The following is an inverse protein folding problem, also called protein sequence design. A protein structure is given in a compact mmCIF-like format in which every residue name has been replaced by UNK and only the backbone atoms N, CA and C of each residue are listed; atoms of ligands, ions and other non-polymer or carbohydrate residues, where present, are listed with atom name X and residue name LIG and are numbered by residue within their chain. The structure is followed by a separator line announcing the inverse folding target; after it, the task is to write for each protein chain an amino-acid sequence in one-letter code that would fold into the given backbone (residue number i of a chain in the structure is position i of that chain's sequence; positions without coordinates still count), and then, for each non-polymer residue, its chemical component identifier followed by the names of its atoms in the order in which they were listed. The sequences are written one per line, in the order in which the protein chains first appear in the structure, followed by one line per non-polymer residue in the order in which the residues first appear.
data_IF_063713211512
#
_entry.id   IF_063713211512
#
_cell.length_a   1.000
_cell.length_b   1.000
_cell.length_c   1.000
_cell.angle_alpha   90.00
_cell.angle_beta   90.00
_cell.angle_gamma   90.00
#
_symmetry.space_group_name_H-M   'P 1'
#
loop_
_entity.id
_entity.type
_entity.pdbx_description
1 polymer ?
#
# COMPACT_ATOMS: atom_id res chain seq x y z
N UNK A 1 -32.59 -19.56 -16.63
CA UNK A 1 -31.62 -18.75 -17.36
C UNK A 1 -30.26 -19.53 -17.06
N UNK A 2 -28.95 -19.58 -17.77
CA UNK A 2 -27.83 -20.46 -17.75
C UNK A 2 -26.94 -19.77 -17.05
N UNK A 3 -26.83 -20.51 -15.49
CA UNK A 3 -25.91 -19.61 -14.32
C UNK A 3 -24.91 -20.69 -14.12
N UNK A 4 -23.45 -19.79 -13.88
CA UNK A 4 -22.67 -20.87 -13.81
C UNK A 4 -21.85 -20.44 -12.32
N UNK A 5 -21.93 -21.54 -11.33
CA UNK A 5 -21.26 -21.09 -10.15
C UNK A 5 -20.03 -21.96 -9.91
N UNK A 6 -18.86 -21.69 -9.10
CA UNK A 6 -17.73 -22.49 -8.44
C UNK A 6 -18.14 -22.35 -6.98
N UNK A 7 -18.22 -23.96 -6.57
CA UNK A 7 -18.29 -24.47 -5.37
C UNK A 7 -16.84 -25.02 -4.78
N UNK A 8 -16.12 -24.78 -3.53
CA UNK A 8 -14.84 -24.99 -3.36
C UNK A 8 -15.25 -25.99 -2.25
N UNK A 9 -14.89 -27.12 -2.51
CA UNK A 9 -15.27 -28.53 -2.09
C UNK A 9 -13.84 -29.18 -1.34
N UNK A 10 -14.45 -29.52 0.24
CA UNK A 10 -13.44 -30.50 0.72
C UNK A 10 -13.63 -31.95 0.87
N UNK A 11 -12.07 -32.68 1.42
CA UNK A 11 -12.20 -33.95 0.98
C UNK A 11 -12.13 -34.34 0.02
N UNK A 12 -11.47 -33.96 -1.01
CA UNK A 12 -11.53 -34.64 -2.39
C UNK A 12 -9.89 -35.29 -1.99
N UNK A 13 -9.32 -35.82 -1.76
CA UNK A 13 -8.20 -36.63 -1.86
C UNK A 13 -7.19 -37.23 -3.32
N UNK A 14 -7.99 -37.79 -4.30
CA UNK A 14 -7.76 -38.18 -5.17
C UNK A 14 -8.84 -38.08 -6.83
N UNK A 15 -8.42 -38.88 -8.03
CA UNK A 15 -8.62 -38.53 -8.89
C UNK A 15 -10.35 -38.57 -8.94
N UNK A 16 -10.40 -39.97 -8.19
CA UNK A 16 -11.76 -40.86 -8.23
C UNK A 16 -12.79 -40.11 -7.43
N UNK A 17 -11.99 -39.23 -6.71
CA UNK A 17 -13.25 -38.54 -5.59
C UNK A 17 -13.51 -37.08 -6.49
N UNK A 18 -12.74 -36.50 -7.54
CA UNK A 18 -13.30 -35.47 -8.24
C UNK A 18 -14.06 -36.31 -9.27
N UNK A 19 -14.06 -37.47 -10.21
CA UNK A 19 -14.71 -38.18 -11.11
C UNK A 19 -16.22 -38.29 -10.16
N UNK A 20 -15.95 -39.33 -8.96
CA UNK A 20 -17.21 -39.15 -8.02
C UNK A 20 -18.34 -38.41 -8.31
N UNK A 21 -18.01 -36.95 -7.80
CA UNK A 21 -18.73 -35.37 -7.73
C UNK A 21 -19.11 -35.04 -9.40
N UNK A 22 -18.42 -35.36 -10.04
CA UNK A 22 -18.47 -34.93 -11.99
C UNK A 22 -19.77 -35.67 -11.97
N UNK A 23 -19.54 -36.93 -11.74
CA UNK A 23 -20.83 -37.66 -11.97
C UNK A 23 -21.70 -37.51 -11.58
N UNK A 24 -21.92 -37.47 -10.22
CA UNK A 24 -23.20 -36.83 -9.29
C UNK A 24 -23.85 -35.39 -9.68
N UNK A 25 -23.16 -34.50 -10.13
CA UNK A 25 -23.55 -33.29 -10.32
C UNK A 25 -24.21 -33.51 -12.12
N UNK A 26 -24.06 -33.81 -13.02
CA UNK A 26 -23.84 -34.16 -14.58
C UNK A 26 -25.25 -35.36 -14.29
N UNK A 27 -25.41 -35.85 -13.41
CA UNK A 27 -26.86 -36.70 -13.36
C UNK A 27 -28.26 -35.78 -12.44
N UNK A 28 -27.91 -34.63 -12.38
CA UNK A 28 -28.88 -34.00 -12.16
C UNK A 28 -29.80 -32.95 -13.12
N UNK A 29 -30.89 -33.16 -12.87
CA UNK A 29 -32.01 -32.74 -13.71
C UNK A 29 -31.90 -30.80 -14.26
N UNK A 30 -30.83 -30.63 -14.92
CA UNK A 30 -30.65 -28.88 -14.91
C UNK A 30 -29.49 -28.56 -15.34
N UNK A 31 -28.69 -29.59 -14.67
CA UNK A 31 -26.91 -29.04 -15.11
C UNK A 31 -26.67 -29.71 -15.96
N UNK A 32 -26.05 -28.68 -17.15
CA UNK A 32 -25.23 -28.92 -18.14
C UNK A 32 -23.98 -29.28 -18.78
N UNK A 33 -23.50 -28.60 -17.49
CA UNK A 33 -21.58 -28.73 -17.37
C UNK A 33 -21.43 -29.06 -16.22
N UNK A 34 -20.75 -29.99 -15.72
CA UNK A 34 -19.66 -29.99 -14.18
C UNK A 34 -18.27 -30.28 -14.47
N UNK A 35 -17.35 -29.84 -14.07
CA UNK A 35 -15.70 -29.79 -14.03
C UNK A 35 -15.59 -30.03 -12.84
N UNK A 36 -14.56 -30.75 -12.32
CA UNK A 36 -13.96 -30.68 -10.81
C UNK A 36 -12.63 -30.68 -11.54
N UNK A 37 -11.78 -29.74 -11.32
CA UNK A 37 -10.41 -29.66 -10.46
C UNK A 37 -9.79 -29.54 -9.17
N UNK A 38 -9.38 -31.08 -9.03
CA UNK A 38 -8.82 -31.17 -7.79
C UNK A 38 -7.78 -30.79 -7.22
N UNK A 39 -6.90 -30.00 -8.62
CA UNK A 39 -5.33 -29.41 -8.30
C UNK A 39 -6.16 -27.92 -6.92
N UNK A 40 -7.16 -27.63 -7.41
CA UNK A 40 -7.26 -26.71 -6.62
C UNK A 40 -8.90 -26.96 -5.74
N UNK A 41 -9.28 -27.61 -5.82
CA UNK A 41 -10.27 -28.29 -4.63
C UNK A 41 -12.01 -27.67 -5.23
N UNK A 42 -12.00 -27.35 -6.46
CA UNK A 42 -12.84 -26.59 -6.94
C UNK A 42 -13.93 -27.71 -7.87
N UNK A 43 -15.09 -27.25 -7.65
CA UNK A 43 -16.10 -27.52 -8.82
C UNK A 43 -16.98 -26.22 -9.41
N UNK A 44 -16.67 -26.19 -10.70
CA UNK A 44 -17.57 -25.60 -12.07
C UNK A 44 -18.82 -26.32 -12.16
N UNK A 45 -19.73 -25.40 -12.52
CA UNK A 45 -21.25 -25.91 -12.44
C UNK A 45 -21.72 -25.13 -13.18
N UNK A 46 -22.27 -25.37 -14.93
CA UNK A 46 -23.15 -24.70 -15.50
C UNK A 46 -24.81 -25.18 -15.40
N UNK A 47 -25.48 -24.71 -14.95
CA UNK A 47 -27.02 -25.42 -14.39
C UNK A 47 -28.19 -23.97 -15.05
N UNK A 48 -29.33 -24.61 -14.79
CA UNK A 48 -30.80 -23.92 -15.61
C UNK A 48 -30.68 -23.42 -14.07
N UNK A 49 -30.83 -21.63 -13.68
CA UNK A 49 -31.27 -21.55 -12.38
C UNK A 49 -32.90 -21.62 -12.13
N UNK A 50 -33.67 -21.91 -13.15
CA UNK A 50 -35.37 -21.84 -12.73
C UNK A 50 -35.63 -23.77 -12.68
N UNK A 51 -34.50 -24.43 -12.95
CA UNK A 51 -35.01 -26.02 -12.37
C UNK A 51 -34.39 -26.55 -11.45
N UNK A 52 -33.11 -25.93 -11.39
CA UNK A 52 -32.30 -25.89 -10.02
C UNK A 52 -31.51 -25.27 -9.09
N UNK A 53 -32.02 -25.07 -7.97
CA UNK A 53 -30.80 -24.28 -6.81
C UNK A 53 -29.83 -24.54 -6.67
N UNK A 54 -28.49 -23.57 -5.76
CA UNK A 54 -27.24 -23.85 -5.91
C UNK A 54 -27.56 -24.56 -5.08
N UNK A 55 -28.16 -24.24 -4.13
CA UNK A 55 -28.13 -25.32 -2.40
C UNK A 55 -28.43 -26.39 -2.45
N UNK A 56 -29.31 -26.65 -4.31
CA UNK A 56 -29.01 -28.62 -4.51
C UNK A 56 -28.17 -29.33 -4.77
N UNK A 57 -27.24 -28.27 -5.91
CA UNK A 57 -25.92 -28.88 -5.66
C UNK A 57 -25.12 -29.19 -4.95
N UNK A 58 -25.37 -28.16 -3.62
CA UNK A 58 -24.54 -28.19 -2.12
C UNK A 58 -25.20 -29.57 -1.47
N UNK A 59 -25.91 -29.70 -1.55
CA UNK A 59 -26.81 -30.85 -0.98
C UNK A 59 -25.87 -32.39 -1.65
N UNK A 60 -26.77 -32.21 -2.85
CA UNK A 60 -25.62 -33.52 -3.82
C UNK A 60 -24.25 -33.80 -3.36
N UNK A 61 -23.80 -32.93 -3.26
CA UNK A 61 -21.90 -32.90 -2.91
C UNK A 61 -21.90 -33.53 -1.03
N UNK A 62 -22.63 -33.19 -0.53
CA UNK A 62 -22.75 -33.38 0.88
C UNK A 62 -22.99 -34.99 0.93
N UNK A 63 -24.37 -35.37 0.42
CA UNK A 63 -24.46 -36.73 -0.22
C UNK A 63 -23.51 -37.71 -0.47
N UNK A 64 -22.62 -36.96 -1.34
CA UNK A 64 -21.88 -37.61 -1.87
C UNK A 64 -20.13 -38.17 -1.03
N UNK A 65 -20.66 -37.52 0.32
CA UNK A 65 -19.63 -37.73 1.46
C UNK A 65 -18.36 -36.54 1.14
N UNK A 66 -18.84 -35.66 1.09
CA UNK A 66 -17.78 -34.35 0.46
C UNK A 66 -18.51 -33.17 1.35
N UNK A 67 -17.67 -31.74 1.57
CA UNK A 67 -18.19 -31.02 2.37
C UNK A 67 -17.98 -29.38 1.44
N UNK A 68 -19.00 -29.08 1.53
CA UNK A 68 -18.77 -27.83 -0.04
C UNK A 68 -18.75 -26.83 1.37
N UNK A 69 -17.25 -26.33 0.85
CA UNK A 69 -16.86 -25.18 2.26
C UNK A 69 -17.02 -24.11 1.24
N UNK A 70 -17.87 -23.13 2.33
CA UNK A 70 -18.28 -21.69 1.86
C UNK A 70 -16.56 -20.80 1.71
N UNK A 71 -16.23 -20.44 0.39
CA UNK A 71 -15.51 -19.78 0.59
C UNK A 71 -15.94 -18.17 1.52
N UNK A 72 -15.26 -18.28 2.78
CA UNK A 72 -15.31 -16.74 3.61
C UNK A 72 -15.49 -15.94 2.65
N UNK A 73 -16.67 -15.20 2.24
CA UNK A 73 -16.68 -14.19 1.95
C UNK A 73 -15.66 -12.96 2.42
N UNK A 74 -14.29 -12.67 1.82
CA UNK A 74 -13.35 -11.90 1.91
C UNK A 74 -14.40 -10.40 1.71
N UNK A 75 -15.48 -10.34 2.43
CA UNK A 75 -16.29 -8.42 2.45
C UNK A 75 -15.12 -7.92 2.58
N UNK A 76 -13.53 -8.27 2.50
CA UNK A 76 -12.92 -7.08 3.05
C UNK A 76 -11.48 -7.60 1.21
N UNK A 77 -11.40 -6.55 0.96
CA UNK A 77 -10.31 -6.18 -0.24
C UNK A 77 -9.31 -5.03 0.51
N UNK A 78 -7.85 -5.67 0.36
CA UNK A 78 -6.97 -4.19 0.86
C UNK A 78 -6.09 -3.99 -0.83
N UNK A 79 -6.65 -2.48 -1.54
CA UNK A 79 -6.17 -1.92 -2.29
C UNK A 79 -4.92 -1.35 -2.00
N UNK A 80 -4.03 -1.61 -2.85
CA UNK A 80 -2.52 -0.38 -3.04
C UNK A 80 -3.22 1.02 -3.41
N UNK A 81 -2.50 2.26 -2.98
CA UNK A 81 -2.69 3.30 -3.65
C UNK A 81 -1.99 4.51 -3.86
N UNK A 82 -1.57 4.71 -5.23
CA UNK A 82 -0.78 5.52 -5.55
C UNK A 82 -1.17 6.88 -6.09
N UNK A 83 -0.39 8.23 -5.67
CA UNK A 83 -0.36 8.99 -5.89
C UNK A 83 -1.28 10.08 -5.23
N UNK A 84 -1.12 9.45 -3.99
CA UNK A 84 -1.49 10.54 -2.06
C UNK A 84 -0.36 11.29 -2.11
N UNK A 85 -0.85 12.74 -1.75
CA UNK A 85 0.04 13.46 -1.49
C UNK A 85 -0.02 14.17 -0.26
N UNK A 86 -1.12 14.03 0.41
CA UNK A 86 -0.90 14.72 1.93
C UNK A 86 -2.56 13.31 2.65
N UNK A 87 -2.59 13.46 4.10
CA UNK A 87 -3.76 13.37 4.88
C UNK A 87 -5.49 13.25 4.07
N UNK A 88 -5.37 14.69 3.52
CA UNK A 88 -6.38 15.12 2.72
C UNK A 88 -6.50 14.09 1.81
N UNK A 89 -6.14 13.67 0.89
CA UNK A 89 -5.80 12.73 -0.13
C UNK A 89 -6.88 11.42 0.39
N UNK A 90 -6.51 10.62 1.98
CA UNK A 90 -6.61 9.65 2.45
C UNK A 90 -7.87 9.67 2.60
N UNK A 91 -8.44 10.79 3.27
CA UNK A 91 -9.57 11.48 4.25
C UNK A 91 -10.53 10.75 2.96
N UNK A 92 -10.17 11.88 1.69
CA UNK A 92 -11.08 12.08 0.16
C UNK A 92 -11.51 10.68 -0.33
N UNK A 93 -10.54 9.83 -0.36
CA UNK A 93 -10.52 8.06 -0.55
C UNK A 93 -11.41 7.44 0.42
N UNK A 94 -11.09 7.63 1.71
CA UNK A 94 -12.45 7.10 2.42
C UNK A 94 -13.82 7.25 1.86
N UNK A 95 -13.70 8.52 2.45
CA UNK A 95 -15.23 9.48 2.26
C UNK A 95 -15.94 8.96 0.67
N UNK A 96 -15.18 8.68 -0.18
CA UNK A 96 -15.46 8.21 -1.69
C UNK A 96 -16.17 7.16 -2.12
N UNK A 97 -15.19 5.98 -1.31
CA UNK A 97 -15.22 4.68 -1.30
C UNK A 97 -16.98 4.29 0.15
N UNK A 98 -16.88 5.53 1.26
CA UNK A 98 -18.05 4.69 1.88
C UNK A 98 -19.39 5.34 1.46
N UNK A 99 -19.02 6.00 0.78
CA UNK A 99 -20.46 6.76 0.18
C UNK A 99 -20.87 5.81 -1.31
N UNK A 100 -20.75 4.85 -1.12
CA UNK A 100 -20.90 3.40 -2.59
C UNK A 100 -21.59 2.74 -1.87
N UNK A 101 -23.03 2.62 -2.58
CA UNK A 101 -23.58 1.45 -2.27
C UNK A 101 -23.26 0.13 -2.04
N UNK A 102 -23.31 -0.63 -0.96
CA UNK A 102 -22.31 -2.04 -0.87
C UNK A 102 -21.04 -1.52 -0.37
N UNK A 103 -20.52 -0.65 0.14
CA UNK A 103 -19.36 -0.61 0.53
C UNK A 103 -19.88 -0.16 2.54
N UNK A 104 -19.72 -1.34 3.37
CA UNK A 104 -19.74 -1.45 4.51
C UNK A 104 -18.70 -0.25 5.49
N UNK A 105 -17.38 -0.65 5.24
CA UNK A 105 -16.56 0.42 6.00
C UNK A 105 -14.96 0.18 4.72
N UNK A 106 -14.88 1.43 4.93
CA UNK A 106 -13.16 1.63 3.95
C UNK A 106 -12.58 2.13 4.58
N UNK A 107 -11.01 1.97 5.43
CA UNK A 107 -10.36 2.44 6.11
C UNK A 107 -8.73 2.30 5.22
N UNK A 108 -9.09 4.21 5.11
CA UNK A 108 -7.68 4.18 4.42
C UNK A 108 -6.35 4.53 5.37
N UNK A 109 -5.63 3.73 5.12
CA UNK A 109 -3.82 3.99 5.64
C UNK A 109 -2.61 4.84 5.05
N UNK A 110 -2.90 6.07 4.93
CA UNK A 110 -2.09 7.13 4.72
C UNK A 110 -0.32 6.25 4.71
N UNK A 111 0.38 5.92 5.59
CA UNK A 111 1.49 5.97 5.72
C UNK A 111 2.11 4.11 5.12
N UNK A 112 0.94 3.54 5.21
CA UNK A 112 1.08 2.15 4.07
C UNK A 112 0.47 2.24 2.30
N UNK A 113 0.42 3.18 2.30
CA UNK A 113 -0.14 3.46 0.82
C UNK A 113 -1.49 2.61 0.38
N UNK A 114 -2.04 2.33 1.57
CA UNK A 114 -2.80 1.33 1.41
C UNK A 114 -5.08 1.32 1.71
N UNK A 115 -5.84 0.88 1.01
CA UNK A 115 -6.77 1.14 1.45
C UNK A 115 -7.55 -0.44 2.03
N UNK A 116 -8.33 -0.39 3.28
CA UNK A 116 -8.98 -1.80 3.35
C UNK A 116 -10.30 -1.26 3.28
N UNK A 117 -11.02 -2.18 2.41
CA UNK A 117 -12.57 -1.74 2.04
C UNK A 117 -13.61 -2.91 2.50
N UNK A 118 -14.03 -3.12 3.32
CA UNK A 118 -15.36 -3.94 3.72
C UNK A 118 -16.44 -4.05 2.56
N UNK A 119 -16.96 -4.23 2.05
CA UNK A 119 -18.09 -4.32 0.71
C UNK A 119 -18.69 -5.83 0.84
N UNK A 120 -19.79 -5.38 -0.09
CA UNK A 120 -20.54 -7.11 -0.21
C UNK A 120 -20.57 -7.17 -1.60
N UNK A 121 -19.75 -8.46 -2.00
CA UNK A 121 -19.63 -8.51 -3.10
C UNK A 121 -20.48 -9.08 -4.07
N UNK A 122 -22.08 -9.12 -3.65
CA UNK A 122 -23.12 -9.52 -4.52
C UNK A 122 -24.02 -7.79 -5.03
N UNK A 123 -22.91 -6.71 -4.05
CA UNK A 123 -23.73 -5.22 -4.62
C UNK A 123 -22.49 -4.41 -5.35
N UNK A 124 -21.34 -4.44 -4.85
CA UNK A 124 -20.39 -3.62 -5.92
C UNK A 124 -18.86 -5.01 -6.27
N UNK A 125 -18.24 -4.67 -7.13
CA UNK A 125 -16.91 -5.08 -7.40
C UNK A 125 -15.99 -4.22 -7.38
N UNK A 126 -14.76 -5.26 -6.85
CA UNK A 126 -13.27 -4.77 -6.82
C UNK A 126 -13.44 -3.58 -7.82
N UNK A 127 -13.22 -3.93 -9.27
CA UNK A 127 -13.06 -3.18 -10.30
C UNK A 127 -13.78 -1.35 -9.85
N UNK A 128 -15.15 -1.40 -9.23
CA UNK A 128 -15.66 -0.67 -9.18
C UNK A 128 -14.99 0.32 -8.01
N UNK A 129 -14.50 -0.44 -6.90
CA UNK A 129 -14.09 0.44 -6.18
C UNK A 129 -12.54 1.09 -6.69
N UNK A 130 -12.25 0.83 -7.32
CA UNK A 130 -10.53 1.08 -8.58
C UNK A 130 -11.34 2.01 -9.13
N UNK A 131 -12.49 1.96 -9.80
CA UNK A 131 -12.73 3.15 -10.74
C UNK A 131 -13.15 4.39 -9.90
N UNK A 132 -13.59 4.19 -8.80
CA UNK A 132 -13.88 5.40 -7.60
C UNK A 132 -12.38 5.68 -7.30
N UNK A 133 -11.59 5.34 -7.01
CA UNK A 133 -10.46 5.98 -6.64
C UNK A 133 -9.71 6.78 -7.62
N UNK A 134 -9.99 5.55 -9.27
CA UNK A 134 -8.89 6.52 -10.22
C UNK A 134 -9.97 8.19 -10.74
N UNK A 135 -11.03 7.92 -10.25
CA UNK A 135 -12.29 9.11 -10.61
C UNK A 135 -12.15 10.14 -9.55
N UNK A 136 -11.47 9.86 -8.45
CA UNK A 136 -10.88 11.19 -7.45
C UNK A 136 -9.67 11.27 -7.59
N UNK A 137 -8.72 10.72 -8.93
CA UNK A 137 -7.39 11.11 -9.38
C UNK A 137 -6.33 10.21 -8.81
N UNK A 138 -6.79 9.54 -7.79
CA UNK A 138 -5.62 8.44 -7.57
C UNK A 138 -5.37 6.84 -8.62
N UNK A 139 -4.58 6.16 -8.41
CA UNK A 139 -3.98 5.06 -8.89
C UNK A 139 -4.60 3.69 -7.48
N UNK A 140 -4.97 2.90 -7.82
CA UNK A 140 -5.80 2.21 -6.98
C UNK A 140 -5.30 0.27 -7.70
N UNK A 141 -4.47 -0.75 -7.03
CA UNK A 141 -4.33 -2.18 -6.92
C UNK A 141 -4.77 -2.81 -6.07
N UNK A 142 -4.32 -3.95 -6.52
CA UNK A 142 -4.86 -5.16 -5.43
C UNK A 142 -3.76 -5.67 -4.95
N UNK A 143 -3.08 -5.37 -3.38
CA UNK A 143 -2.17 -5.26 -2.52
C UNK A 143 -1.77 -6.61 -2.82
N UNK A 144 -2.68 -8.06 -3.28
CA UNK A 144 -1.69 -9.21 -3.55
C UNK A 144 -0.57 -9.59 -4.60
N UNK A 145 -0.85 -8.41 -5.59
CA UNK A 145 -0.17 -8.50 -6.86
C UNK A 145 1.22 -8.04 -6.79
N UNK A 146 1.62 -7.42 -6.19
CA UNK A 146 2.73 -6.00 -5.95
C UNK A 146 3.63 -7.04 -4.51
N UNK A 147 4.49 -7.30 -5.90
CA UNK A 147 6.32 -8.00 -5.02
C UNK A 147 6.88 -6.81 -4.06
N UNK A 148 6.67 -7.16 -2.61
CA UNK A 148 7.28 -6.63 -1.85
C UNK A 148 8.28 -5.38 -2.12
N UNK A 149 9.71 -6.21 -3.22
CA UNK A 149 10.78 -5.67 -3.48
C UNK A 149 10.27 -4.71 -4.62
N UNK A 150 9.51 -5.25 -5.79
CA UNK A 150 9.24 -3.78 -6.43
C UNK A 150 8.34 -2.61 -6.05
N UNK A 151 7.66 -2.62 -4.63
CA UNK A 151 7.29 -1.90 -3.69
C UNK A 151 8.95 -0.55 -3.26
N UNK A 152 10.05 -1.64 -3.13
CA UNK A 152 10.91 -0.53 -2.41
C UNK A 152 11.40 -0.31 -3.38
N UNK A 153 11.39 -0.59 -4.98
CA UNK A 153 12.08 -0.16 -6.19
C UNK A 153 11.39 1.46 -6.43
N UNK A 154 10.17 1.31 -6.14
CA UNK A 154 9.34 2.58 -6.73
C UNK A 154 9.13 3.26 -6.14
N UNK A 155 9.36 3.08 -4.17
CA UNK A 155 9.98 4.14 -3.07
C UNK A 155 11.21 4.77 -3.29
N UNK A 156 12.16 3.73 -3.79
CA UNK A 156 13.47 4.81 -3.72
C UNK A 156 13.52 5.51 -5.51
N UNK A 157 13.01 5.01 -6.63
CA UNK A 157 12.91 5.84 -7.55
C UNK A 157 12.24 6.99 -6.88
N UNK A 158 11.05 7.43 -6.52
CA UNK A 158 10.13 8.88 -6.03
C UNK A 158 11.35 9.41 -5.13
N UNK A 159 12.33 8.76 -4.03
CA UNK A 159 12.81 9.82 -3.61
C UNK A 159 14.11 10.40 -3.96
N UNK A 160 14.93 9.33 -5.24
CA UNK A 160 15.54 9.58 -6.08
C UNK A 160 15.37 10.78 -7.11
N UNK A 161 14.09 10.83 -7.33
CA UNK A 161 13.28 12.12 -8.32
C UNK A 161 13.14 13.30 -7.50
N UNK A 162 12.92 13.13 -6.48
CA UNK A 162 12.33 14.19 -5.61
C UNK A 162 13.98 15.10 -5.10
N UNK A 163 14.93 14.02 -4.86
CA UNK A 163 16.12 14.87 -4.87
C UNK A 163 16.58 15.33 -6.07
N UNK A 164 16.42 14.65 -6.73
CA UNK A 164 16.98 15.68 -8.41
C UNK A 164 16.08 16.82 -8.48
N UNK A 165 14.68 16.70 -8.52
CA UNK A 165 13.91 18.38 -9.03
C UNK A 165 14.20 19.37 -7.78
N UNK A 166 14.77 18.38 -6.61
CA UNK A 166 15.10 19.95 -5.32
C UNK A 166 16.31 20.53 -5.93
N UNK A 167 17.14 19.85 -5.77
CA UNK A 167 18.65 20.26 -6.51
C UNK A 167 18.74 20.87 -7.58
N UNK A 168 17.81 20.48 -8.48
CA UNK A 168 17.84 21.57 -9.76
C UNK A 168 16.96 22.31 -9.46
N UNK A 169 15.58 22.57 -8.58
CA UNK A 169 15.96 24.04 -8.71
C UNK A 169 15.85 24.76 -7.35
N UNK A 170 16.68 24.00 -6.50
CA UNK A 170 17.58 25.30 -5.24
C UNK A 170 19.19 25.75 -6.75
N UNK A 171 19.52 24.84 -7.46
CA UNK A 171 20.22 25.59 -8.45
C UNK A 171 19.61 26.58 -9.10
N UNK A 172 19.13 26.44 -9.77
CA UNK A 172 17.28 27.27 -10.86
C UNK A 172 17.20 28.69 -9.89
N UNK A 173 16.72 28.33 -8.76
CA UNK A 173 16.33 29.89 -7.51
C UNK A 173 17.45 30.52 -7.34
N UNK A 174 18.53 30.05 -7.10
CA UNK A 174 19.41 30.42 -6.49
C UNK A 174 20.41 31.66 -6.79
N UNK A 175 20.12 31.94 -8.04
CA UNK A 175 20.57 33.27 -8.72
C UNK A 175 19.72 34.67 -8.08
N UNK A 176 17.82 34.10 -8.82
CA UNK A 176 17.20 34.60 -7.69
C UNK A 176 17.36 35.22 -6.36
N UNK A 177 17.98 34.20 -5.70
CA UNK A 177 17.95 34.99 -4.13
C UNK A 177 19.04 35.61 -3.97
N UNK A 178 20.10 35.24 -4.54
CA UNK A 178 21.10 36.06 -4.80
C UNK A 178 20.69 37.86 -5.33
N UNK A 179 20.51 37.39 -6.58
CA UNK A 179 19.45 38.70 -6.86
C UNK A 179 18.95 39.75 -5.63
N UNK A 180 18.08 39.12 -5.02
CA UNK A 180 17.27 39.88 -4.08
C UNK A 180 18.33 40.07 -2.52
N UNK A 181 19.38 39.68 -2.67
CA UNK A 181 19.96 39.46 -1.45
C UNK A 181 21.06 40.83 -1.82
N UNK A 182 21.43 40.96 -3.01
CA UNK A 182 22.26 41.87 -3.85
C UNK A 182 21.96 42.88 -3.68
N UNK A 183 20.64 42.92 -4.27
CA UNK A 183 19.61 44.52 -4.21
C UNK A 183 19.53 45.02 -2.75
N UNK A 184 19.54 44.16 -1.86
CA UNK A 184 19.50 45.06 -0.79
C UNK A 184 20.80 45.16 0.22
N UNK A 185 21.79 44.88 -0.70
CA UNK A 185 23.08 45.21 0.14
C UNK A 185 23.76 46.54 -1.06
N UNK A 186 22.59 47.03 -2.10
CA UNK A 186 23.44 47.89 -3.47
C UNK A 186 24.17 47.27 -4.36
N UNK A 187 24.68 46.53 -4.23
CA UNK A 187 25.27 45.89 -5.15
C UNK A 187 24.50 45.36 -6.60
N UNK A 188 24.88 46.51 -7.77
CA UNK A 188 24.07 46.62 -9.14
C UNK A 188 24.80 45.10 -9.86
N UNK A 189 24.23 43.62 -10.00
CA UNK A 189 25.13 42.93 -10.82
C UNK A 189 23.82 43.47 -12.28
N UNK A 190 24.32 43.43 -13.19
CA UNK A 190 23.10 43.89 -13.84
C UNK A 190 23.08 43.06 -14.76
N UNK A 191 23.65 41.20 -14.76
CA UNK A 191 23.11 40.08 -15.12
C UNK A 191 22.00 39.35 -14.11
N UNK A 192 22.04 39.47 -13.42
CA UNK A 192 21.15 39.03 -12.18
C UNK A 192 19.78 39.83 -12.17
N UNK A 193 19.84 41.35 -12.66
CA UNK A 193 18.59 42.38 -12.65
C UNK A 193 18.08 42.18 -13.82
N UNK A 194 18.67 41.75 -14.58
CA UNK A 194 17.87 41.42 -16.27
C UNK A 194 16.55 40.51 -15.87
N UNK A 195 15.47 41.25 -16.92
CA UNK A 195 14.42 40.83 -16.66
C UNK A 195 14.03 39.31 -17.32
N UNK A 196 14.38 39.66 -18.45
CA UNK A 196 14.30 38.10 -19.40
C UNK A 196 15.38 36.92 -18.50
N UNK A 197 16.77 37.42 -18.10
CA UNK A 197 17.44 36.39 -17.29
C UNK A 197 15.95 35.80 -15.95
N UNK A 198 15.94 36.66 -15.14
CA UNK A 198 14.55 36.18 -14.05
C UNK A 198 13.60 34.99 -14.50
N UNK A 199 12.83 35.36 -15.81
CA UNK A 199 12.00 34.84 -16.83
C UNK A 199 12.57 33.18 -16.97
N UNK A 200 13.69 33.42 -17.91
CA UNK A 200 14.21 32.28 -18.04
C UNK A 200 14.54 31.18 -17.66
N UNK A 201 14.80 31.59 -15.87
CA UNK A 201 15.46 31.02 -15.21
C UNK A 201 14.32 30.55 -14.17
N UNK A 202 12.88 31.34 -14.09
CA UNK A 202 11.92 30.73 -12.98
C UNK A 202 11.28 29.88 -13.77
N UNK A 203 10.97 30.11 -15.12
CA UNK A 203 10.04 29.61 -15.92
C UNK A 203 10.58 27.97 -15.94
N UNK A 204 11.24 26.93 -15.68
CA UNK A 204 11.54 26.10 -15.72
C UNK A 204 11.00 25.11 -14.35
N UNK A 205 11.55 26.26 -12.77
CA UNK A 205 11.05 26.03 -12.07
C UNK A 205 9.33 26.29 -11.89
N UNK A 206 9.00 27.18 -12.61
CA UNK A 206 7.48 27.21 -12.36
C UNK A 206 6.47 25.79 -13.08
N UNK A 207 6.82 25.64 -14.12
CA UNK A 207 6.07 24.73 -15.62
C UNK A 207 6.73 23.28 -15.51
N UNK A 208 8.17 22.88 -14.82
CA UNK A 208 8.67 21.61 -15.07
C UNK A 208 8.58 21.22 -13.64
N UNK A 209 9.27 21.77 -13.01
CA UNK A 209 9.40 21.07 -11.81
C UNK A 209 8.31 21.50 -10.70
N UNK A 210 7.55 22.46 -10.83
CA UNK A 210 6.29 22.60 -10.56
C UNK A 210 4.99 21.98 -11.26
N UNK A 211 5.09 21.26 -12.08
CA UNK A 211 4.01 20.49 -12.64
C UNK A 211 2.88 19.60 -11.71
N UNK A 212 3.83 19.10 -10.87
CA UNK A 212 3.09 17.83 -10.37
C UNK A 212 2.19 19.06 -9.28
N UNK A 213 2.08 20.40 -8.69
CA UNK A 213 0.89 21.04 -8.12
C UNK A 213 0.08 21.49 -9.00
N UNK A 214 0.43 21.90 -9.94
CA UNK A 214 -0.53 22.35 -11.12
C UNK A 214 -1.61 21.08 -11.59
N UNK A 215 -1.03 19.87 -11.52
CA UNK A 215 -1.76 18.23 -11.89
C UNK A 215 -2.66 18.21 -10.64
N UNK A 216 -1.96 17.75 -9.56
CA UNK A 216 -2.64 17.74 -8.14
C UNK A 216 -3.79 18.44 -7.67
N UNK A 217 -3.84 20.22 -8.07
CA UNK A 217 -4.10 21.38 -8.21
C UNK A 217 -5.36 21.45 -8.75
N UNK A 218 -5.30 20.39 -10.04
CA UNK A 218 -6.28 20.76 -11.13
C UNK A 218 -7.14 19.01 -10.69
N UNK A 219 -6.61 18.07 -10.34
CA UNK A 219 -7.94 16.74 -9.77
C UNK A 219 -8.59 17.11 -8.41
N UNK A 220 -7.57 18.22 -7.97
CA UNK A 220 -8.57 18.42 -6.32
C UNK A 220 -9.79 19.45 -7.07
N UNK A 221 -9.45 20.18 -7.65
CA UNK A 221 -10.88 21.24 -8.06
C UNK A 221 -11.79 21.02 -9.13
N UNK A 222 -11.59 19.63 -9.84
CA UNK A 222 -12.23 18.54 -10.46
C UNK A 222 -13.17 18.30 -9.34
N UNK A 223 -12.54 17.79 -8.91
CA UNK A 223 -13.83 16.97 -7.31
C UNK A 223 -14.01 17.93 -6.52
N UNK A 224 -14.28 19.38 -6.62
CA UNK A 224 -14.55 20.50 -5.58
C UNK A 224 -14.22 20.35 -4.40
N UNK A 225 -12.81 20.25 -4.17
CA UNK A 225 -12.45 20.48 -3.06
C UNK A 225 -10.90 21.58 -3.20
N UNK A 226 -10.35 22.12 -1.96
CA UNK A 226 -8.90 22.77 -2.28
C UNK A 226 -8.28 22.53 -1.22
N UNK A 227 -6.80 22.17 -1.53
CA UNK A 227 -5.93 21.57 -0.63
C UNK A 227 -4.19 22.39 -0.76
N UNK A 228 -3.31 21.98 -0.11
CA UNK A 228 -2.10 22.95 -0.16
C UNK A 228 -1.49 22.72 -1.68
N UNK A 229 -1.71 21.42 -2.39
CA UNK A 229 -1.71 22.10 -3.82
C UNK A 229 -2.31 22.57 -4.60
N UNK A 230 -3.22 23.58 -4.28
CA UNK A 230 -3.90 24.39 -4.54
C UNK A 230 -3.69 25.68 -4.60
N UNK A 231 -3.42 25.91 -3.57
CA UNK A 231 -2.52 27.41 -2.54
C UNK A 231 -1.61 27.54 -3.71
N UNK A 232 -0.86 26.74 -3.23
CA UNK A 232 0.65 26.34 -4.09
C UNK A 232 0.53 26.95 -5.51
N UNK A 233 -0.31 25.91 -6.46
CA UNK A 233 -0.17 26.66 -7.94
C UNK A 233 -0.97 27.77 -8.27
N UNK A 234 -1.61 28.38 -7.65
CA UNK A 234 -2.37 30.19 -7.69
C UNK A 234 -1.49 31.16 -7.04
N UNK A 235 -1.20 30.94 -5.79
CA UNK A 235 0.55 31.93 -5.51
C UNK A 235 1.01 31.73 -6.29
N UNK A 236 1.63 30.92 -6.63
CA UNK A 236 2.75 31.02 -7.72
C UNK A 236 2.58 31.52 -9.03
N UNK A 237 1.49 31.34 -9.20
CA UNK A 237 1.06 31.29 -10.76
C UNK A 237 0.76 32.84 -10.72
N UNK A 238 -0.01 33.44 -9.99
CA UNK A 238 -0.24 34.42 -9.54
C UNK A 238 0.98 35.99 -9.26
N UNK A 239 2.10 35.25 -8.35
CA UNK A 239 3.73 35.93 -8.60
C UNK A 239 4.03 36.04 -9.68
N UNK A 240 3.99 34.54 -10.75
CA UNK A 240 4.88 34.27 -11.82
C UNK A 240 4.18 35.30 -13.39
N UNK A 241 2.80 35.11 -13.35
CA UNK A 241 1.96 35.70 -14.16
C UNK A 241 1.95 37.67 -13.94
N UNK A 242 1.97 37.68 -12.77
CA UNK A 242 2.22 38.67 -12.38
C UNK A 242 3.37 39.86 -12.83
N UNK A 243 4.43 39.19 -12.67
CA UNK A 243 6.15 39.60 -13.27
C UNK A 243 5.77 39.07 -14.69
N UNK A 244 4.88 38.68 -15.20
CA UNK A 244 4.89 38.66 -16.89
C UNK A 244 4.58 39.60 -17.13
N UNK A 245 4.02 39.91 -16.93
CA UNK A 245 2.86 41.26 -17.09
C UNK A 245 4.05 42.25 -16.65
N UNK A 246 4.43 42.71 -15.98
CA UNK A 246 5.60 43.77 -15.75
C UNK A 246 6.95 43.49 -16.56
N UNK A 247 7.48 42.13 -16.98
CA UNK A 247 8.49 42.42 -17.93
C UNK A 247 7.92 42.98 -18.70
N UNK A 248 6.53 43.19 -19.83
CA UNK A 248 6.23 43.74 -20.72
C UNK A 248 5.56 45.26 -20.70
N UNK A 249 5.16 45.43 -19.66
CA UNK A 249 4.09 46.58 -19.29
C UNK A 249 4.59 48.02 -18.75
N UNK A 250 5.51 46.83 -17.74
CA UNK A 250 5.72 48.35 -16.92
C UNK A 250 7.15 49.10 -17.06
N UNK A 251 7.10 50.32 -17.17
CA UNK A 251 7.89 51.35 -17.58
C UNK A 251 9.22 51.30 -16.28
N UNK A 252 10.60 51.23 -16.89
CA UNK A 252 11.62 51.90 -15.71
C UNK A 252 11.36 52.94 -16.17
N UNK A 253 11.21 53.78 -14.57
CA UNK A 253 11.00 55.33 -14.15
C UNK A 253 12.41 55.79 -13.70
N UNK A 254 12.54 56.42 -14.03
CA UNK A 254 14.13 57.16 -13.61
C UNK A 254 14.44 56.89 -11.95
N UNK A 255 15.42 56.27 -11.37
CA UNK A 255 15.11 55.96 -10.05
C UNK A 255 15.07 54.10 -9.62
N UNK A 256 14.56 53.66 -10.29
CA UNK A 256 13.76 51.88 -10.30
C UNK A 256 15.45 51.32 -11.13
N UNK A 257 15.73 50.78 -10.26
CA UNK A 257 17.38 49.90 -11.10
C UNK A 257 16.61 48.48 -10.82
N UNK A 258 15.11 48.61 -10.99
CA UNK A 258 14.74 47.01 -11.44
C UNK A 258 12.74 47.36 -11.68
N UNK A 259 12.73 46.59 -11.95
CA UNK A 259 10.88 46.80 -12.64
C UNK A 259 10.86 45.47 -11.09
N UNK A 260 9.67 45.47 -10.96
CA UNK A 260 8.97 44.93 -9.45
C UNK A 260 8.36 43.55 -9.74
N UNK A 261 9.61 42.47 -10.40
CA UNK A 261 9.12 41.21 -10.86
C UNK A 261 9.20 40.33 -8.90
N UNK A 262 8.55 39.12 -9.05
CA UNK A 262 8.47 38.57 -8.37
C UNK A 262 8.60 37.19 -8.69
N UNK A 263 9.34 36.96 -9.75
CA UNK A 263 9.61 35.61 -9.88
C UNK A 263 10.96 34.58 -9.22
N UNK A 264 11.40 35.40 -8.40
CA UNK A 264 12.25 34.85 -6.97
C UNK A 264 10.85 34.04 -6.33
N UNK A 265 9.76 35.23 -5.65
CA UNK A 265 8.69 35.06 -4.95
C UNK A 265 8.32 32.99 -5.12
N UNK A 266 7.97 32.70 -6.88
CA UNK A 266 7.47 31.78 -7.42
C UNK A 266 7.89 30.58 -7.63
N UNK A 267 9.26 31.05 -7.63
CA UNK A 267 10.37 29.62 -7.57
C UNK A 267 11.13 29.21 -6.35
N UNK A 268 11.13 30.03 -5.33
CA UNK A 268 11.11 29.72 -4.23
C UNK A 268 10.28 29.15 -3.01
N UNK A 269 8.42 29.63 -3.16
CA UNK A 269 8.05 28.73 -2.55
C UNK A 269 7.74 27.04 -3.07
N UNK A 270 7.99 27.08 -4.25
CA UNK A 270 8.13 25.71 -5.44
C UNK A 270 9.11 24.98 -4.45
N UNK A 271 10.42 25.69 -4.59
CA UNK A 271 11.82 25.00 -3.87
C UNK A 271 11.52 24.17 -2.70
N UNK A 272 11.12 25.24 -1.52
CA UNK A 272 10.85 25.01 -0.26
C UNK A 272 9.77 24.20 0.41
N UNK A 273 8.70 24.35 -0.90
CA UNK A 273 7.91 23.20 -0.45
C UNK A 273 8.33 21.75 -1.22
N UNK A 274 8.77 21.43 -2.34
CA UNK A 274 9.65 20.48 -2.71
C UNK A 274 10.89 19.93 -1.72
N UNK A 275 11.70 20.96 -0.86
CA UNK A 275 12.31 20.70 0.18
C UNK A 275 11.67 19.50 1.41
N UNK A 276 10.30 20.08 2.06
CA UNK A 276 9.68 19.58 2.59
C UNK A 276 8.76 18.56 2.13
N UNK A 277 8.53 18.04 0.86
CA UNK A 277 8.04 16.67 0.54
C UNK A 277 9.34 15.54 0.17
N UNK A 278 10.49 15.89 -0.25
CA UNK A 278 11.27 15.41 -0.01
C UNK A 278 11.99 14.84 1.20
N UNK A 279 12.04 16.15 2.68
CA UNK A 279 11.79 15.23 3.64
C UNK A 279 10.97 14.36 3.94
N UNK A 280 9.79 14.62 3.82
CA UNK A 280 8.28 14.04 4.32
C UNK A 280 8.70 12.30 3.66
N UNK A 281 9.05 12.26 2.43
CA UNK A 281 9.58 11.07 1.53
C UNK A 281 9.86 10.17 2.42
N UNK A 282 11.73 10.78 2.49
CA UNK A 282 12.77 10.17 3.46
C UNK A 282 12.47 10.05 5.10
N UNK A 283 11.50 10.73 5.49
CA UNK A 283 11.01 9.93 6.65
C UNK A 283 10.07 8.92 6.96
N UNK A 284 9.30 9.26 5.65
CA UNK A 284 8.03 8.34 5.93
C UNK A 284 8.71 6.49 4.93
N UNK A 285 10.11 6.86 4.66
CA UNK A 285 10.88 5.82 3.83
C UNK A 285 11.68 4.71 5.14
N UNK A 286 12.12 5.96 6.58
CA UNK A 286 12.83 5.66 7.32
C UNK A 286 11.78 4.14 8.29
N UNK A 287 10.31 4.27 8.48
CA UNK A 287 9.89 4.58 9.18
C UNK A 287 9.20 2.72 8.89
N UNK A 288 8.60 2.84 7.13
CA UNK A 288 8.72 1.25 6.90
C UNK A 288 9.86 1.02 6.97
N UNK A 289 11.11 1.18 6.83
CA UNK A 289 11.86 0.06 7.02
C UNK A 289 12.32 -0.72 8.54
N UNK A 290 12.04 -0.29 9.38
CA UNK A 290 11.50 -0.60 10.81
C UNK A 290 11.03 -1.96 10.64
N UNK A 291 9.84 -1.86 10.23
CA UNK A 291 9.08 -3.16 9.85
C UNK A 291 9.75 -4.10 8.94
N UNK A 292 10.04 -3.63 7.92
CA UNK A 292 10.93 -4.78 6.96
C UNK A 292 11.90 -5.36 7.69
N UNK A 293 12.07 -4.57 8.75
CA UNK A 293 13.27 -5.67 9.49
C UNK A 293 12.62 -6.78 10.47
N UNK A 294 11.36 -6.59 10.65
CA UNK A 294 10.46 -7.30 11.26
C UNK A 294 10.04 -8.85 10.86
N UNK A 295 9.58 -8.41 9.48
CA UNK A 295 9.42 -9.07 8.51
C UNK A 295 10.47 -10.26 7.60
N UNK A 296 11.89 -9.38 7.71
CA UNK A 296 12.59 -10.15 6.99
C UNK A 296 13.65 -11.46 8.56
N UNK A 297 12.43 -11.15 9.63
CA UNK A 297 12.78 -12.25 10.28
C UNK A 297 12.05 -13.53 10.37
N UNK A 298 11.20 -13.50 9.17
CA UNK A 298 10.57 -14.71 9.24
C UNK A 298 11.44 -15.96 8.38
N UNK A 299 11.33 -17.15 8.54
CA UNK A 299 11.57 -17.79 7.73
C UNK A 299 11.86 -17.86 6.31
N UNK A 300 12.31 -18.26 5.28
CA UNK A 300 11.65 -18.19 3.79
C UNK A 300 11.42 -19.95 3.81
N UNK A 301 12.16 -20.67 4.78
CA UNK A 301 11.40 -22.40 4.03
C UNK A 301 11.96 -23.38 5.52
N UNK A 302 10.99 -24.46 5.75
CA UNK A 302 10.77 -25.24 6.83
C UNK A 302 10.63 -26.46 6.24
N UNK A 303 11.76 -27.16 7.01
CA UNK A 303 11.54 -28.48 7.09
C UNK A 303 11.12 -29.38 8.10
N UNK A 304 10.11 -30.19 6.77
CA UNK A 304 9.03 -30.68 7.46
C UNK A 304 9.32 -32.10 6.81
N UNK A 305 8.91 -32.82 8.00
CA UNK A 305 9.28 -35.29 7.75
C UNK A 305 7.45 -35.08 7.38
N UNK A 306 7.44 -35.50 6.29
CA UNK A 306 6.33 -36.24 5.47
C UNK A 306 7.07 -37.98 4.72
N UNK A 307 6.00 -38.87 5.23
CA UNK A 307 6.48 -39.94 4.79
C UNK A 307 7.80 -40.81 5.63
N UNK A 308 8.28 -40.13 6.53
CA UNK A 308 9.51 -40.93 7.25
C UNK A 308 10.97 -40.12 6.47
N UNK A 309 10.70 -39.09 5.46
CA UNK A 309 11.38 -38.36 4.95
C UNK A 309 11.72 -36.73 5.31
N UNK A 310 12.73 -36.16 5.47
CA UNK A 310 13.00 -34.92 5.77
C UNK A 310 13.26 -34.25 4.21
N UNK A 311 12.09 -33.44 3.51
CA UNK A 311 11.96 -32.19 2.87
C UNK A 311 12.12 -30.72 3.19
N UNK A 312 12.80 -30.32 2.53
CA UNK A 312 12.93 -28.69 2.66
C UNK A 312 11.53 -28.01 1.60
N UNK A 313 10.94 -27.46 2.33
CA UNK A 313 9.46 -26.39 1.42
C UNK A 313 9.37 -25.31 1.81
N UNK A 314 8.71 -24.48 1.02
CA UNK A 314 8.72 -22.71 1.08
C UNK A 314 7.33 -22.65 2.09
N UNK A 315 7.99 -22.09 3.03
CA UNK A 315 6.85 -21.69 4.14
C UNK A 315 5.61 -21.29 4.29
N UNK A 316 5.28 -20.67 3.23
CA UNK A 316 3.92 -20.81 2.73
C UNK A 316 3.10 -22.15 2.06
N UNK A 317 4.08 -23.10 2.00
CA UNK A 317 3.38 -24.51 1.59
C UNK A 317 3.31 -25.39 2.84
N UNK A 318 3.60 -24.73 4.26
CA UNK A 318 3.42 -25.31 5.61
C UNK A 318 2.00 -25.11 5.76
N UNK A 319 1.45 -26.33 6.23
CA UNK A 319 0.32 -26.68 6.80
C UNK A 319 0.04 -26.87 8.34
N UNK A 320 -1.16 -26.40 8.95
CA UNK A 320 -1.20 -26.87 10.36
C UNK A 320 -1.17 -28.17 10.42
N UNK A 321 -0.53 -28.89 11.68
CA UNK A 321 -0.10 -29.73 12.30
C UNK A 321 0.94 -31.13 11.87
N UNK A 322 1.72 -30.29 10.58
CA UNK A 322 2.67 -30.77 9.76
C UNK A 322 3.57 -30.99 10.76
N UNK A 323 4.90 -32.07 10.57
CA UNK A 323 5.46 -31.99 11.63
C UNK A 323 7.08 -31.67 11.20
N UNK A 324 7.84 -30.94 11.88
CA UNK A 324 8.56 -29.48 11.55
C UNK A 324 10.04 -29.64 12.32
N UNK A 325 11.42 -30.10 11.59
CA UNK A 325 12.72 -30.37 12.37
C UNK A 325 13.40 -29.12 12.44
N UNK A 326 13.98 -28.96 13.52
CA UNK A 326 14.53 -27.64 13.86
C UNK A 326 16.22 -27.67 13.91
N UNK A 327 17.14 -27.59 13.02
CA UNK A 327 18.51 -27.99 13.84
C UNK A 327 19.21 -26.31 14.94
N UNK A 328 20.13 -26.86 15.36
CA UNK A 328 21.02 -25.95 16.07
C UNK A 328 21.57 -24.72 14.82
N UNK A 329 20.96 -23.50 15.09
CA UNK A 329 21.01 -22.13 14.58
C UNK A 329 20.34 -21.89 13.45
N UNK A 330 19.21 -23.06 13.25
CA UNK A 330 18.00 -22.48 12.60
C UNK A 330 16.87 -21.86 13.20
N UNK A 331 16.36 -21.15 12.53
CA UNK A 331 15.22 -20.13 12.81
C UNK A 331 13.56 -21.19 12.88
N UNK A 332 12.92 -20.88 14.05
CA UNK A 332 12.08 -21.65 14.07
C UNK A 332 11.15 -21.20 13.42
N UNK A 333 10.06 -21.74 12.26
CA UNK A 333 9.92 -21.24 11.11
C UNK A 333 8.31 -20.71 10.73
N UNK A 334 7.50 -21.32 12.34
CA UNK A 334 6.22 -21.40 12.24
C UNK A 334 5.85 -21.89 13.89
N UNK A 335 4.44 -21.01 14.09
CA UNK A 335 4.30 -21.61 15.78
C UNK A 335 4.36 -22.97 15.97
N UNK A 336 4.34 -23.67 17.27
CA UNK A 336 3.89 -24.79 17.51
C UNK A 336 4.49 -25.20 19.15
N UNK A 337 4.04 -26.76 18.76
CA UNK A 337 4.30 -27.09 20.36
C UNK A 337 5.68 -28.11 19.74
N UNK A 338 6.68 -28.62 20.77
CA UNK A 338 7.92 -29.65 20.79
C UNK A 338 7.12 -30.82 20.97
N UNK A 339 7.41 -31.50 19.59
CA UNK A 339 6.68 -33.29 20.38
C UNK A 339 7.96 -34.60 20.56
N UNK A 340 9.00 -33.94 20.54
CA UNK A 340 10.51 -34.59 20.56
C UNK A 340 11.58 -33.82 20.75
N UNK A 341 12.45 -33.62 21.49
CA UNK A 341 13.88 -33.42 21.99
C UNK A 341 13.82 -32.32 22.96
N UNK A 342 14.65 -31.45 22.84
CA UNK A 342 14.79 -30.35 23.88
C UNK A 342 15.98 -29.47 23.04
N UNK A 343 15.50 -28.10 23.28
CA UNK A 343 16.82 -27.08 22.96
C UNK A 343 16.07 -25.70 23.56
N UNK A 344 17.31 -24.75 23.74
CA UNK A 344 17.00 -23.61 23.99
C UNK A 344 17.19 -22.22 22.63
N UNK A 345 15.50 -21.99 23.03
CA UNK A 345 15.38 -20.78 21.72
C UNK A 345 15.76 -19.37 22.40
N UNK A 346 16.53 -18.93 21.29
CA UNK A 346 16.32 -17.55 21.94
C UNK A 346 15.66 -16.63 21.12
N UNK A 347 14.63 -16.13 22.26
CA UNK A 347 13.54 -15.26 22.01
C UNK A 347 13.28 -13.88 22.14
N UNK A 348 14.72 -13.56 21.83
CA UNK A 348 14.83 -11.94 22.52
C UNK A 348 14.59 -10.96 21.32
N UNK A 349 14.41 -11.40 20.38
CA UNK A 349 14.01 -10.61 19.25
C UNK A 349 12.30 -10.28 19.13
N UNK A 350 11.48 -10.89 20.06
CA UNK A 350 10.10 -10.92 19.83
C UNK A 350 9.87 -10.20 21.67
N UNK A 351 10.88 -11.06 22.98
CA UNK A 351 10.45 -11.10 24.17
C UNK A 351 11.26 -9.59 24.84
N UNK A 352 12.57 -9.40 24.36
CA UNK A 352 13.59 -8.64 25.06
C UNK A 352 14.37 -8.95 25.29
N UNK A 353 14.18 -10.50 26.11
CA UNK A 353 15.15 -10.90 26.97
C UNK A 353 16.21 -12.00 26.30
N UNK A 354 17.70 -11.42 26.64
CA UNK A 354 18.76 -12.01 26.19
C UNK A 354 18.87 -12.94 26.87
N UNK A 355 18.65 -13.75 27.92
CA UNK A 355 18.43 -15.48 27.96
C UNK A 355 17.99 -16.17 27.25
N UNK A 356 18.38 -16.97 26.52
CA UNK A 356 18.05 -18.15 25.80
C UNK A 356 16.97 -19.02 27.17
N UNK A 357 15.60 -19.20 26.12
CA UNK A 357 14.40 -20.18 27.34
C UNK A 357 14.80 -21.46 26.55
N UNK A 358 14.98 -22.55 28.12
CA UNK A 358 14.76 -23.73 27.43
C UNK A 358 13.39 -24.33 27.73
N UNK A 359 13.33 -25.55 26.39
CA UNK A 359 12.22 -25.98 26.42
C UNK A 359 12.47 -27.50 26.14
N UNK A 360 11.07 -28.25 26.06
CA UNK A 360 11.02 -29.43 26.08
C UNK A 360 9.99 -30.05 25.31
N UNK A 361 9.44 -31.34 25.23
CA UNK A 361 8.45 -31.54 25.07
C UNK A 361 7.41 -31.51 25.64
N UNK A 362 6.35 -30.97 24.57
CA UNK A 362 4.73 -30.06 25.20
C UNK A 362 5.02 -28.69 25.68
N UNK A 363 5.79 -28.01 25.22
CA UNK A 363 6.71 -26.53 25.17
C UNK A 363 6.10 -26.47 23.90
N UNK A 364 5.47 -24.79 24.26
CA UNK A 364 5.30 -23.67 22.72
C UNK A 364 6.35 -23.23 22.26
N UNK A 365 6.23 -23.24 21.11
CA UNK A 365 7.72 -22.32 20.37
C UNK A 365 7.14 -21.81 19.32
N UNK A 366 7.66 -20.09 19.46
CA UNK A 366 7.67 -19.23 18.50
C UNK A 366 8.44 -18.68 17.23
N UNK A 367 7.53 -18.61 16.49
CA UNK A 367 7.70 -18.48 14.62
C UNK A 367 9.32 -17.17 14.43
N UNK A 368 10.22 -17.36 13.98
CA UNK A 368 11.41 -16.72 13.84
C UNK A 368 11.95 -16.35 15.12
N UNK A 369 12.36 -16.98 15.92
CA UNK A 369 13.48 -17.53 17.14
C UNK A 369 14.09 -18.37 16.71
N UNK A 370 15.44 -18.59 17.66
CA UNK A 370 16.58 -19.05 16.77
C UNK A 370 16.88 -19.96 18.23
N UNK A 371 17.20 -21.72 17.36
CA UNK A 371 17.53 -22.31 18.29
C UNK A 371 19.19 -22.70 18.24
N UNK A 372 19.19 -22.80 19.17
CA UNK A 372 20.62 -22.70 19.78
C UNK A 372 21.37 -24.03 19.98
N UNK A 373 21.51 -24.95 20.07
CA UNK A 373 22.34 -25.76 21.10
C UNK A 373 22.01 -27.86 20.39
N UNK A 374 20.31 -27.34 20.36
CA UNK A 374 19.59 -29.29 20.32
C UNK A 374 19.28 -29.17 19.23
N UNK A 375 18.73 -30.62 18.77
CA UNK A 375 17.69 -30.70 17.63
C UNK A 375 16.33 -30.97 18.20
N UNK A 376 15.45 -30.11 17.57
CA UNK A 376 14.02 -30.65 17.94
C UNK A 376 12.98 -31.25 16.82
N UNK A 377 11.81 -31.80 17.19
CA UNK A 377 11.12 -32.06 16.30
C UNK A 377 9.69 -31.56 17.07
N UNK A 378 8.62 -30.25 16.42
CA UNK A 378 7.52 -29.80 16.69
C UNK A 378 6.46 -29.62 15.54
N UNK A 379 5.32 -29.88 16.23
CA UNK A 379 3.71 -29.92 15.52
C UNK A 379 3.59 -28.38 15.22
N UNK A 380 3.58 -27.71 13.78
CA UNK A 380 3.32 -26.65 13.68
C UNK A 380 1.22 -26.42 14.28
N UNK A 381 1.09 -25.45 14.94
CA UNK A 381 0.09 -25.39 15.45
C UNK A 381 -1.00 -23.58 14.84
N UNK A 382 -0.04 -23.04 14.86
CA UNK A 382 -0.35 -21.83 13.83
C UNK A 382 1.08 -21.67 12.62
N UNK A 383 -0.18 -21.08 11.23
CA UNK A 383 0.94 -20.68 9.92
C UNK A 383 0.72 -19.18 9.32
N UNK A 384 1.78 -18.98 8.85
CA UNK A 384 1.44 -17.96 7.91
C UNK A 384 1.14 -16.79 8.36
N UNK A 385 -0.35 -16.21 8.04
CA UNK A 385 -1.09 -15.15 9.29
C UNK A 385 -1.11 -15.24 10.40
N UNK A 386 -1.45 -16.21 10.61
CA UNK A 386 -2.33 -16.79 12.25
C UNK A 386 -0.76 -16.89 13.19
N UNK A 387 0.45 -16.77 12.76
CA UNK A 387 1.92 -16.60 13.79
C UNK A 387 1.71 -15.66 14.41
N UNK A 388 2.51 -15.40 15.70
CA UNK A 388 2.52 -14.50 16.67
C UNK A 388 2.89 -13.42 15.87
N UNK A 389 4.39 -13.84 15.00
CA UNK A 389 5.03 -12.09 14.36
C UNK A 389 4.15 -12.15 13.39
N UNK A 390 3.38 -12.78 12.66
CA UNK A 390 2.45 -11.92 11.70
C UNK A 390 1.11 -11.21 12.28
N UNK A 391 1.18 -11.68 13.83
CA UNK A 391 -0.12 -10.81 14.16
C UNK A 391 0.72 -9.51 14.85
N UNK A 392 1.72 -9.64 15.57
CA UNK A 392 2.63 -8.39 15.81
C UNK A 392 2.75 -7.37 14.48
N UNK A 393 3.20 -8.01 13.52
CA UNK A 393 3.36 -6.77 12.44
C UNK A 393 1.95 -6.37 11.74
N UNK A 394 1.17 -6.97 12.21
CA UNK A 394 -0.29 -6.23 11.36
C UNK A 394 -0.31 -5.38 12.92
N UNK A 395 -0.37 -5.86 14.16
CA UNK A 395 -0.85 -4.65 15.00
C UNK A 395 -0.04 -3.47 14.82
N UNK A 396 1.27 -3.88 14.34
CA UNK A 396 2.40 -2.77 14.22
C UNK A 396 1.88 -1.55 13.15
N UNK A 397 1.48 -2.26 11.89
CA UNK A 397 1.14 -1.67 10.50
C UNK A 397 -0.78 -0.87 10.74
N UNK A 398 -1.65 -1.43 11.84
CA UNK A 398 -2.22 -1.12 12.26
C UNK A 398 -2.66 -0.22 12.59
N UNK A 399 -1.53 0.03 13.89
CA UNK A 399 -1.17 1.40 14.99
C UNK A 399 -0.30 2.36 13.92
N UNK A 400 0.27 2.04 13.11
CA UNK A 400 1.04 2.92 12.05
C UNK A 400 0.26 3.56 11.24
N UNK A 401 -0.73 3.01 11.07
CA UNK A 401 -2.06 3.30 10.55
C UNK A 401 -3.31 4.27 10.58
N UNK A 402 -2.80 4.26 12.00
CA UNK A 402 -4.08 5.29 13.13
C UNK A 402 -3.38 6.95 12.32
N UNK A 403 -3.95 7.58 11.99
CA UNK A 403 -4.07 8.87 11.61
C UNK A 403 -3.54 9.90 12.58
N UNK A 404 -2.39 10.52 12.42
CA UNK A 404 -1.88 11.51 13.42
C UNK A 404 -2.53 12.48 13.53
N UNK A 405 -3.36 13.21 14.84
CA UNK A 405 -3.66 13.96 15.04
C UNK A 405 -3.67 15.72 14.62
N UNK A 406 -2.50 15.72 14.57
CA UNK A 406 -1.57 17.03 13.67
C UNK A 406 -2.04 17.36 12.38
N UNK A 407 -2.28 16.02 11.50
CA UNK A 407 -1.76 16.56 9.75
C UNK A 407 -3.06 17.19 9.82
N UNK A 408 -4.52 16.46 10.18
CA UNK A 408 -6.02 16.67 10.32
C UNK A 408 -5.94 18.38 10.15
N UNK A 409 -5.08 18.81 10.79
CA UNK A 409 -5.47 20.29 11.72
C UNK A 409 -4.70 21.26 10.26
N UNK A 410 -3.64 20.90 9.71
CA UNK A 410 -3.21 21.63 8.73
C UNK A 410 -4.09 21.61 7.02
N UNK A 411 -4.39 20.18 6.97
CA UNK A 411 -5.57 20.34 5.62
C UNK A 411 -7.07 21.00 5.87
N UNK A 412 -7.71 20.65 7.60
CA UNK A 412 -8.83 21.62 7.71
C UNK A 412 -8.29 23.27 7.15
N UNK A 413 -7.04 23.74 7.46
CA UNK A 413 -6.86 24.90 8.08
C UNK A 413 -6.60 25.44 6.12
N UNK A 414 -6.25 24.59 5.46
CA UNK A 414 -5.78 24.97 4.24
C UNK A 414 -7.08 24.87 3.15
N UNK A 415 -8.45 23.84 3.81
CA UNK A 415 -9.52 23.85 3.12
C UNK A 415 -10.69 24.96 3.57
N UNK A 416 -10.18 26.05 4.38
CA UNK A 416 -11.12 27.24 5.14
C UNK A 416 -10.09 28.86 4.37
N UNK A 417 -8.96 28.29 4.54
CA UNK A 417 -8.24 29.68 4.06
C UNK A 417 -8.00 29.96 2.94
N UNK A 418 -8.25 28.99 1.89
CA UNK A 418 -7.99 28.99 0.24
C UNK A 418 -9.11 29.55 0.07
N UNK A 419 -10.31 29.27 -0.16
CA UNK A 419 -11.69 29.32 -0.13
C UNK A 419 -11.51 31.48 0.08
N UNK A 420 -11.46 31.28 1.46
CA UNK A 420 -11.57 32.92 1.69
C UNK A 420 -10.22 33.73 1.05
N UNK A 421 -8.95 33.57 0.79
CA UNK A 421 -8.06 34.86 0.47
C UNK A 421 -8.62 34.46 -1.25
N UNK A 422 -9.30 33.63 -2.16
CA UNK A 422 -9.98 34.23 -2.96
C UNK A 422 -10.61 35.04 -3.51
#
# INVERSE_FOLDING_TARGET
MERKTTLKISGMSCAACAARIERGLRKMDGVREANINLAIEKATVAFDDQMISENRLRDVIADLGYEVVEEINENKVILKLTGMSCAACAARIEKGLNKLDGVENAAVNFAAEKVTVQYDNSQIKVSDLIKTVEDLGYQAERAGEVSRDREKEAREKEIKRLRLELVASALLSSPLILAMIFTLLGIDLPLLHNQYFQLAVATPVQFIIGQRFYKNAYHALKAKSANMDVLIAMGTSAAYFFSLYNVFFQPLKPGMVMKDLYFEAAAMVITLILLGKYLEAVAKGKTSEAIKKLAGLQAKTARVERNGQEIDIPIEEVEEGEIIIVRPGEKVPVDGIIIEGSSSLDESMLTGESIPVEKKAGDEVIGATINKLGTFKFQATKVGKDTVLAQIIKMVEDAQGSKAPIQKIADQVSGVFVPIVI
#
